data_IF_623006885530
#
_entry.id   IF_623006885530
#
_cell.length_a   1.000
_cell.length_b   1.000
_cell.length_c   1.000
_cell.angle_alpha   90.00
_cell.angle_beta   90.00
_cell.angle_gamma   90.00
#
_symmetry.space_group_name_H-M   'P 1'
#
loop_
_entity.id
_entity.type
_entity.pdbx_description
1 polymer ?
#
# COMPACT_ATOMS: atom_id res chain seq x y z
N UNK A 1 17.10 -9.56 20.88
CA UNK A 1 15.62 -8.56 21.70
C UNK A 1 15.42 -7.24 21.10
N UNK A 2 16.41 -6.44 20.56
CA UNK A 2 16.06 -5.28 19.67
C UNK A 2 15.16 -5.50 18.79
N UNK A 3 15.61 -6.50 18.15
CA UNK A 3 14.83 -5.97 16.79
C UNK A 3 13.31 -6.71 16.36
N UNK A 4 13.03 -7.25 17.55
CA UNK A 4 11.79 -7.84 17.79
C UNK A 4 10.79 -6.29 18.04
N UNK A 5 11.97 -5.85 19.17
CA UNK A 5 11.20 -4.54 19.95
C UNK A 5 11.10 -3.18 18.99
N UNK A 6 11.81 -3.51 17.87
CA UNK A 6 12.00 -1.87 16.82
C UNK A 6 10.68 -2.26 15.90
N UNK A 7 10.48 -3.92 15.68
CA UNK A 7 9.38 -4.21 14.69
C UNK A 7 7.85 -3.71 15.56
N UNK A 8 7.92 -4.15 16.96
CA UNK A 8 6.93 -3.84 17.47
C UNK A 8 6.24 -2.34 17.60
N UNK A 9 7.35 -1.31 17.71
CA UNK A 9 7.40 -0.21 17.83
C UNK A 9 6.77 0.15 15.97
N UNK A 10 7.73 0.24 15.36
CA UNK A 10 6.98 -0.04 13.85
C UNK A 10 5.60 -0.39 13.47
N UNK A 11 5.16 -1.66 13.99
CA UNK A 11 3.91 -1.79 13.97
C UNK A 11 2.81 -0.87 15.00
N UNK A 12 2.85 -0.66 16.10
CA UNK A 12 2.50 0.45 16.04
C UNK A 12 2.03 1.33 15.54
N UNK A 13 3.27 2.27 14.95
CA UNK A 13 3.02 3.40 14.19
C UNK A 13 2.29 3.00 12.60
N UNK A 14 2.81 1.91 12.31
CA UNK A 14 2.03 1.26 11.24
C UNK A 14 0.76 1.22 10.86
N UNK A 15 0.32 0.43 12.39
CA UNK A 15 -1.40 0.70 12.38
C UNK A 15 -2.26 1.53 12.61
N UNK A 16 -1.32 2.54 13.12
CA UNK A 16 -1.97 4.21 13.33
C UNK A 16 -2.19 3.89 14.87
N UNK A 17 -1.95 2.58 16.04
CA UNK A 17 -2.49 2.50 17.45
C UNK A 17 -1.53 4.06 17.96
N UNK A 18 -0.56 4.54 17.46
CA UNK A 18 -0.11 5.66 18.66
C UNK A 18 -1.00 6.52 18.39
N UNK A 19 -2.04 6.57 17.28
CA UNK A 19 -2.58 8.22 17.03
C UNK A 19 -3.93 8.19 18.52
N UNK A 20 -3.88 6.97 18.90
CA UNK A 20 -4.93 6.62 20.26
C UNK A 20 -4.30 7.43 21.53
N UNK A 21 -3.08 7.89 21.42
CA UNK A 21 -2.27 8.81 22.58
C UNK A 21 -2.32 10.21 21.68
N UNK A 22 -1.22 9.74 20.40
CA UNK A 22 -1.11 11.03 19.79
C UNK A 22 -1.49 11.44 18.44
N UNK A 23 -2.27 12.05 17.74
CA UNK A 23 -2.35 11.60 16.02
C UNK A 23 -0.78 12.50 15.37
N UNK A 24 -0.39 13.38 16.07
CA UNK A 24 0.90 13.86 15.57
C UNK A 24 2.35 12.95 15.86
N UNK A 25 2.45 12.01 16.73
CA UNK A 25 3.07 10.49 17.32
C UNK A 25 3.60 9.54 15.76
N UNK A 26 1.70 9.47 15.53
CA UNK A 26 1.72 8.58 14.21
C UNK A 26 2.19 9.06 13.15
N UNK A 27 1.80 10.65 13.14
CA UNK A 27 2.65 11.51 11.72
C UNK A 27 4.13 11.18 11.49
N UNK A 28 4.17 11.67 12.49
CA UNK A 28 6.04 12.29 12.79
C UNK A 28 6.81 10.35 12.78
N UNK A 29 6.43 9.73 13.66
CA UNK A 29 6.56 7.92 13.47
C UNK A 29 6.84 7.80 12.56
N UNK A 30 6.04 7.50 11.62
CA UNK A 30 5.52 6.79 10.11
C UNK A 30 6.66 7.61 9.02
N UNK A 31 6.94 8.93 9.32
CA UNK A 31 8.12 9.39 8.86
C UNK A 31 9.45 8.88 9.66
N UNK A 32 9.94 9.62 10.38
CA UNK A 32 10.95 8.97 11.32
C UNK A 32 11.52 7.60 10.60
N UNK A 33 10.26 6.66 11.32
CA UNK A 33 10.64 4.59 10.67
C UNK A 33 11.32 5.20 9.19
N UNK A 34 10.33 5.61 8.10
CA UNK A 34 10.69 5.54 6.48
C UNK A 34 12.36 5.81 6.52
N UNK A 35 12.47 7.16 6.90
CA UNK A 35 14.17 7.77 6.16
C UNK A 35 15.00 6.79 7.43
N UNK A 36 14.52 6.44 8.53
CA UNK A 36 15.79 5.32 9.34
C UNK A 36 15.77 4.74 8.53
N UNK A 37 15.15 3.47 8.02
CA UNK A 37 15.22 1.98 6.76
C UNK A 37 16.19 2.51 5.56
N UNK A 38 16.16 3.21 4.92
CA UNK A 38 17.19 3.74 3.90
C UNK A 38 18.99 4.15 4.84
N UNK A 39 18.71 4.73 5.85
CA UNK A 39 19.83 5.40 6.43
C UNK A 39 20.38 3.82 7.44
N UNK A 40 19.75 3.00 7.85
CA UNK A 40 20.15 1.93 8.44
C UNK A 40 20.38 0.90 7.21
N UNK A 41 20.16 0.90 5.69
CA UNK A 41 20.29 0.31 4.38
C UNK A 41 22.35 0.91 4.44
N UNK A 42 22.30 2.60 4.37
CA UNK A 42 23.84 2.68 4.50
C UNK A 42 24.57 1.93 5.37
N UNK A 43 24.77 1.86 6.87
CA UNK A 43 25.55 0.73 7.22
C UNK A 43 25.68 -0.44 7.19
N UNK A 44 24.58 -1.20 5.73
CA UNK A 44 24.69 -2.39 6.03
C UNK A 44 25.50 -3.14 4.61
N UNK A 45 26.53 -3.95 4.61
CA UNK A 45 27.69 -4.01 3.37
C UNK A 45 27.32 -4.77 2.26
N UNK A 46 25.66 -5.11 2.43
CA UNK A 46 25.11 -5.67 0.91
C UNK A 46 23.95 -4.51 0.63
N UNK A 47 24.12 -3.70 0.69
CA UNK A 47 22.93 -2.85 0.56
C UNK A 47 23.20 -2.09 -1.01
N UNK A 48 21.74 -1.37 -1.37
CA UNK A 48 21.96 -0.79 -2.54
C UNK A 48 21.33 0.80 -2.40
N UNK A 49 21.45 1.77 -2.67
CA UNK A 49 21.12 2.87 -2.81
C UNK A 49 20.49 3.77 -4.27
N UNK A 50 19.05 3.86 -4.22
CA UNK A 50 18.46 4.16 -5.32
C UNK A 50 18.43 5.60 -5.08
N UNK A 51 19.41 6.34 -5.88
CA UNK A 51 19.23 8.07 -5.38
C UNK A 51 18.08 8.77 -5.84
N UNK A 52 17.15 8.21 -7.14
CA UNK A 52 16.09 8.61 -7.91
C UNK A 52 15.24 9.15 -6.22
N UNK A 53 15.10 7.85 -5.61
CA UNK A 53 14.22 7.89 -4.39
C UNK A 53 14.39 8.32 -3.23
N UNK A 54 15.76 9.40 -3.30
CA UNK A 54 16.58 10.24 -2.37
C UNK A 54 16.47 11.67 -2.78
N UNK A 55 16.57 12.10 -4.38
CA UNK A 55 16.36 13.48 -4.71
C UNK A 55 15.04 13.51 -5.32
N UNK A 56 14.21 12.92 -5.84
CA UNK A 56 12.65 12.92 -6.46
C UNK A 56 11.48 13.53 -4.87
N UNK A 57 12.03 12.82 -3.64
CA UNK A 57 11.49 13.26 -2.38
C UNK A 57 11.85 14.48 -1.35
N UNK A 58 12.93 15.24 -1.89
CA UNK A 58 13.87 16.10 -1.54
C UNK A 58 13.28 17.26 -2.48
N UNK A 59 13.10 17.39 -3.53
CA UNK A 59 12.36 18.21 -4.61
C UNK A 59 10.81 18.00 -4.07
N UNK A 60 9.91 17.31 -3.76
CA UNK A 60 8.74 17.85 -3.15
C UNK A 60 8.33 18.48 -1.53
N UNK A 61 9.59 17.88 -0.88
CA UNK A 61 9.97 18.61 0.20
C UNK A 61 9.92 20.21 -0.10
N UNK A 62 10.74 20.55 -1.01
CA UNK A 62 11.56 21.58 -1.50
C UNK A 62 10.72 22.87 -2.09
N UNK A 63 9.22 21.94 -2.91
CA UNK A 63 8.66 23.07 -3.42
C UNK A 63 7.83 22.87 -2.42
N UNK A 64 6.83 21.97 -1.27
CA UNK A 64 6.07 21.89 -0.79
C UNK A 64 6.96 23.31 0.76
N UNK A 65 7.50 23.17 0.66
CA UNK A 65 7.96 24.20 1.99
C UNK A 65 7.63 25.68 1.14
N UNK A 66 8.40 26.31 -0.12
CA UNK A 66 8.17 27.09 -1.55
C UNK A 66 6.54 27.47 -1.04
N UNK A 67 5.66 26.48 -1.27
CA UNK A 67 4.89 26.40 -1.59
C UNK A 67 4.29 27.21 -0.02
N UNK A 68 4.28 26.13 0.97
CA UNK A 68 3.92 27.25 2.30
C UNK A 68 4.24 28.45 2.74
N UNK A 69 5.31 28.56 2.54
CA UNK A 69 5.52 30.29 2.32
C UNK A 69 5.34 31.36 1.53
N UNK A 70 4.76 30.91 -0.01
CA UNK A 70 4.17 31.96 -0.27
C UNK A 70 2.37 32.13 0.01
N UNK A 71 2.07 30.81 0.08
CA UNK A 71 0.79 30.60 0.87
C UNK A 71 -0.11 30.86 1.94
N UNK A 72 1.14 31.56 3.14
CA UNK A 72 1.22 31.62 4.57
C UNK A 72 0.12 30.33 5.24
N UNK A 73 0.70 29.07 4.60
CA UNK A 73 0.09 28.16 5.06
C UNK A 73 0.08 27.72 6.60
N UNK A 74 -0.50 27.28 7.32
CA UNK A 74 -0.68 26.64 8.58
C UNK A 74 0.68 26.15 9.42
N UNK A 75 1.42 26.17 9.95
CA UNK A 75 2.40 25.66 10.40
C UNK A 75 2.39 23.93 10.91
N UNK A 76 1.37 23.50 10.93
CA UNK A 76 1.12 22.44 11.68
C UNK A 76 0.20 21.33 10.21
N UNK A 77 0.00 22.01 9.26
CA UNK A 77 -0.10 21.30 8.13
C UNK A 77 1.04 20.89 6.72
N UNK A 78 1.96 21.94 7.39
CA UNK A 78 3.03 22.12 6.81
C UNK A 78 3.79 20.75 6.94
N UNK A 79 3.81 21.04 8.33
CA UNK A 79 4.55 19.82 9.00
C UNK A 79 4.22 18.20 8.80
N UNK A 80 2.60 18.41 8.59
CA UNK A 80 2.16 17.04 8.42
C UNK A 80 3.03 16.58 7.07
N UNK A 81 2.10 17.38 5.84
CA UNK A 81 2.75 17.24 4.28
C UNK A 81 4.28 16.87 4.37
N UNK A 82 4.62 17.78 4.83
CA UNK A 82 6.65 17.24 4.60
C UNK A 82 6.98 16.20 5.52
N UNK A 83 6.06 15.81 6.38
CA UNK A 83 6.57 14.09 6.88
C UNK A 83 5.93 13.31 6.39
N UNK A 84 5.23 13.23 5.00
CA UNK A 84 4.36 12.71 3.74
C UNK A 84 5.40 12.19 3.09
N UNK A 85 5.67 13.34 2.41
CA UNK A 85 6.99 14.14 1.48
C UNK A 85 8.00 12.89 2.06
N UNK A 86 8.67 13.46 3.17
CA UNK A 86 9.59 12.84 3.59
C UNK A 86 9.90 11.44 3.52
N UNK A 87 8.42 11.00 3.89
CA UNK A 87 8.36 9.18 3.97
C UNK A 87 8.98 9.06 2.28
N UNK A 88 8.63 9.02 1.49
CA UNK A 88 8.95 8.23 0.09
C UNK A 88 10.53 8.32 -0.11
N UNK A 89 11.43 9.07 1.13
CA UNK A 89 13.20 8.58 1.21
C UNK A 89 13.12 7.06 1.31
N UNK A 90 11.88 6.57 2.60
CA UNK A 90 12.01 4.86 2.58
C UNK A 90 12.08 3.98 1.06
N UNK A 91 11.64 4.54 0.08
CA UNK A 91 11.85 3.46 -1.11
C UNK A 91 13.69 3.52 -1.18
N UNK A 92 14.66 4.25 -0.80
CA UNK A 92 15.72 4.92 -1.19
C UNK A 92 16.75 3.57 -0.95
N UNK A 93 16.49 2.55 -0.22
CA UNK A 93 17.24 1.77 0.48
C UNK A 93 16.92 -0.14 0.21
N UNK A 94 17.57 -1.09 0.16
CA UNK A 94 17.24 -2.23 -0.19
C UNK A 94 18.35 -2.86 0.26
N UNK A 95 18.83 -3.68 1.46
CA UNK A 95 19.41 -4.65 2.00
C UNK A 95 18.60 -5.93 2.53
N UNK A 96 19.60 -6.74 1.91
CA UNK A 96 19.45 -8.78 2.68
C UNK A 96 19.40 -8.84 4.80
N UNK A 97 19.88 -7.59 4.64
CA UNK A 97 20.03 -8.22 6.19
C UNK A 97 18.97 -7.16 7.28
N UNK A 98 18.28 -5.86 6.32
CA UNK A 98 17.02 -5.38 6.98
C UNK A 98 15.78 -6.53 6.30
N UNK A 99 16.32 -7.35 5.98
CA UNK A 99 14.76 -7.96 5.16
C UNK A 99 14.09 -8.52 6.32
N UNK A 100 14.56 -9.37 7.26
CA UNK A 100 13.30 -10.21 8.43
C UNK A 100 12.71 -8.75 8.78
N UNK A 101 13.55 -7.37 9.28
CA UNK A 101 12.85 -6.54 9.60
C UNK A 101 11.42 -6.04 9.11
N UNK A 102 11.57 -5.63 7.62
CA UNK A 102 10.49 -5.58 6.76
C UNK A 102 9.29 -6.53 6.72
N UNK A 103 9.95 -7.95 6.79
CA UNK A 103 9.13 -8.71 6.71
C UNK A 103 8.24 -8.76 8.33
N UNK A 104 9.05 -8.95 9.49
CA UNK A 104 7.98 -8.57 10.64
C UNK A 104 7.37 -7.69 10.83
N UNK A 105 7.48 -5.97 10.49
CA UNK A 105 6.70 -5.00 9.97
C UNK A 105 5.57 -5.35 9.78
N UNK A 106 5.65 -5.83 8.29
CA UNK A 106 4.32 -6.38 7.34
C UNK A 106 3.74 -6.90 7.51
N UNK A 107 4.34 -8.45 8.05
CA UNK A 107 3.71 -9.38 9.17
C UNK A 107 2.83 -9.36 10.39
N UNK A 108 3.32 -8.51 11.24
CA UNK A 108 2.93 -7.97 11.91
C UNK A 108 2.02 -6.92 12.42
N UNK A 109 2.15 -6.32 11.27
CA UNK A 109 0.92 -4.59 10.82
C UNK A 109 -0.43 -5.72 10.80
N UNK A 110 -0.18 -6.69 9.69
CA UNK A 110 -1.44 -7.19 9.01
C UNK A 110 -1.78 -7.86 10.25
N UNK A 111 -1.60 -8.18 10.92
CA UNK A 111 -1.79 -9.78 11.85
C UNK A 111 -2.81 -8.72 13.06
N UNK A 112 -2.37 -7.48 13.67
CA UNK A 112 -2.62 -6.68 14.45
C UNK A 112 -4.18 -5.92 13.89
N UNK A 113 -4.31 -5.26 12.31
CA UNK A 113 -5.18 -4.97 11.67
C UNK A 113 -5.80 -5.77 11.78
N UNK A 114 -6.02 -7.13 11.35
CA UNK A 114 -6.76 -8.10 11.10
C UNK A 114 -7.56 -8.52 12.05
N UNK A 115 -6.73 -8.92 13.31
CA UNK A 115 -7.32 -9.17 14.69
C UNK A 115 -7.89 -8.20 15.39
N UNK A 116 -7.73 -6.62 15.02
CA UNK A 116 -8.76 -5.81 15.34
C UNK A 116 -10.06 -5.50 14.69
N UNK A 117 -9.85 -5.33 13.27
CA UNK A 117 -10.68 -5.23 12.18
C UNK A 117 -12.31 -6.62 12.73
N UNK A 118 -11.50 -7.77 13.07
CA UNK A 118 -12.10 -8.79 12.99
C UNK A 118 -13.10 -8.70 15.03
N UNK A 119 -12.46 -8.62 15.73
CA UNK A 119 -13.12 -8.36 16.82
C UNK A 119 -13.99 -6.85 17.21
N UNK A 120 -13.99 -6.23 15.90
CA UNK A 120 -14.80 -4.65 15.91
C UNK A 120 -16.27 -5.25 14.78
N UNK A 121 -15.71 -6.21 13.63
CA UNK A 121 -16.94 -6.87 13.28
C UNK A 121 -17.67 -7.38 14.15
N UNK A 122 -17.29 -8.42 15.10
CA UNK A 122 -18.01 -9.24 15.94
C UNK A 122 -18.59 -8.50 17.15
N UNK A 123 -18.15 -6.83 17.42
CA UNK A 123 -18.75 -6.11 18.18
C UNK A 123 -19.77 -5.58 17.46
N UNK A 124 -19.99 -5.28 16.48
CA UNK A 124 -21.28 -4.47 15.49
C UNK A 124 -22.43 -4.89 15.38
N UNK A 125 -22.54 -6.06 15.71
CA UNK A 125 -23.96 -6.77 15.63
C UNK A 125 -24.61 -6.98 13.91
N UNK A 126 -24.23 -6.35 13.48
CA UNK A 126 -24.16 -6.37 12.05
C UNK A 126 -23.59 -5.52 11.42
N UNK A 127 -23.21 -6.48 10.22
CA UNK A 127 -21.91 -5.56 9.43
C UNK A 127 -22.50 -4.58 8.41
N UNK A 128 -22.44 -3.40 9.04
CA UNK A 128 -22.68 -1.93 8.18
C UNK A 128 -21.58 -1.49 7.46
N UNK A 129 -21.71 -0.72 6.44
CA UNK A 129 -20.44 -0.03 5.67
C UNK A 129 -20.08 1.05 7.19
N UNK A 130 -18.62 1.02 6.65
CA UNK A 130 -17.94 2.10 7.86
C UNK A 130 -18.10 1.74 9.46
N UNK A 131 -18.54 0.86 9.62
CA UNK A 131 -18.57 0.34 11.27
C UNK A 131 -17.51 0.19 12.17
N UNK A 132 -16.51 0.00 11.22
CA UNK A 132 -15.08 -0.53 11.71
C UNK A 132 -14.10 1.33 11.61
N UNK A 133 -14.19 1.52 12.86
CA UNK A 133 -13.77 3.05 12.59
C UNK A 133 -13.16 3.34 14.24
N UNK A 134 -11.77 2.89 14.22
CA UNK A 134 -11.38 2.48 15.55
C UNK A 134 -10.30 2.06 16.04
N UNK A 135 -8.99 3.08 14.87
CA UNK A 135 -7.38 2.74 15.06
C UNK A 135 -6.90 4.48 14.74
N UNK A 136 -7.39 5.21 14.74
CA UNK A 136 -6.81 6.94 14.04
C UNK A 136 -6.95 6.86 12.09
N UNK A 137 -7.13 5.44 12.01
CA UNK A 137 -7.01 5.95 10.45
C UNK A 137 -8.46 5.55 10.11
N UNK A 138 -8.83 5.73 8.81
CA UNK A 138 -10.40 5.37 8.07
C UNK A 138 -10.12 4.39 7.63
N UNK A 139 -11.22 3.93 7.39
CA UNK A 139 -11.47 2.48 7.02
C UNK A 139 -10.85 2.27 5.78
N UNK A 140 -10.70 3.22 4.81
CA UNK A 140 -10.30 3.00 3.63
C UNK A 140 -8.70 2.49 3.54
N UNK A 141 -7.92 3.19 4.88
CA UNK A 141 -6.53 3.25 5.27
C UNK A 141 -6.27 1.86 5.39
N UNK A 142 -7.16 0.97 6.80
CA UNK A 142 -7.00 0.10 6.78
C UNK A 142 -7.14 -1.17 6.15
N UNK A 143 -8.08 -0.95 5.18
CA UNK A 143 -8.31 -1.75 3.77
C UNK A 143 -7.11 -1.74 3.04
N UNK A 144 -6.22 -0.73 2.87
CA UNK A 144 -4.86 -0.94 1.95
C UNK A 144 -3.94 -1.11 2.82
N UNK A 145 -3.57 -0.69 3.95
CA UNK A 145 -2.49 -1.59 4.80
C UNK A 145 -2.88 -3.31 4.75
N UNK A 146 -4.18 -3.70 4.81
CA UNK A 146 -4.08 -5.07 4.72
C UNK A 146 -3.54 -5.33 3.11
N UNK A 147 -4.50 -4.73 2.48
CA UNK A 147 -3.98 -5.48 0.72
C UNK A 147 -2.36 -5.47 0.31
N UNK A 148 -1.90 -4.09 1.07
CA UNK A 148 -0.63 -4.33 1.13
C UNK A 148 0.35 -5.63 1.48
N UNK A 149 -0.02 -5.76 3.08
CA UNK A 149 0.20 -6.92 3.69
C UNK A 149 0.27 -8.52 3.02
N UNK A 150 -1.38 -8.59 2.38
CA UNK A 150 -1.94 -9.73 1.88
C UNK A 150 -1.03 -10.65 0.57
N UNK A 151 0.37 -10.03 -0.13
CA UNK A 151 0.88 -10.24 -0.60
C UNK A 151 1.78 -11.64 -0.35
N UNK A 152 2.82 -10.85 0.59
CA UNK A 152 3.24 -11.26 1.66
C UNK A 152 3.01 -12.76 2.56
N UNK A 153 1.72 -12.63 2.94
CA UNK A 153 1.28 -13.67 3.62
C UNK A 153 0.91 -15.07 2.41
N UNK A 154 0.00 -14.52 1.47
CA UNK A 154 0.46 -15.42 0.05
C UNK A 154 1.20 -15.99 -0.24
N UNK A 155 2.38 -15.18 -0.12
CA UNK A 155 3.97 -15.84 -0.74
C UNK A 155 4.25 -17.02 0.04
N UNK A 156 4.19 -16.74 1.61
CA UNK A 156 4.53 -17.69 2.30
C UNK A 156 4.07 -18.63 2.51
N UNK A 157 2.75 -18.64 1.86
CA UNK A 157 1.50 -19.70 1.76
C UNK A 157 1.65 -20.53 0.58
N UNK A 158 2.23 -20.34 -0.59
CA UNK A 158 2.82 -20.91 -1.81
C UNK A 158 4.01 -21.99 -1.10
N UNK A 159 4.97 -21.15 -0.14
CA UNK A 159 6.71 -21.57 -0.07
C UNK A 159 6.05 -22.58 0.99
N UNK A 160 5.02 -23.02 2.17
CA UNK A 160 4.89 -23.93 3.10
C UNK A 160 4.38 -25.34 2.64
N UNK A 161 4.29 -26.20 3.35
CA UNK A 161 3.89 -27.35 3.11
C UNK A 161 2.92 -27.92 4.57
N UNK A 162 2.46 -28.73 4.10
CA UNK A 162 1.33 -29.35 4.83
C UNK A 162 0.41 -28.27 6.09
N UNK A 163 0.49 -28.45 7.39
CA UNK A 163 -0.22 -28.21 8.49
C UNK A 163 -0.36 -26.25 8.55
N UNK A 164 1.27 -25.94 8.31
CA UNK A 164 1.76 -24.44 7.97
C UNK A 164 1.63 -24.13 6.98
N UNK A 165 1.20 -24.82 5.81
CA UNK A 165 0.31 -23.88 4.51
C UNK A 165 -1.01 -23.57 5.10
N UNK A 166 -1.29 -24.84 5.57
CA UNK A 166 -3.35 -24.58 5.95
C UNK A 166 -3.36 -23.21 6.39
N UNK A 167 -2.13 -22.88 7.84
CA UNK A 167 -2.76 -21.89 8.72
C UNK A 167 -2.75 -21.07 7.68
N UNK A 168 -1.21 -20.75 6.73
CA UNK A 168 -0.98 -19.30 6.41
C UNK A 168 -2.02 -19.16 5.46
N UNK A 169 -3.02 -20.33 5.10
CA UNK A 169 -3.94 -19.82 3.82
C UNK A 169 -4.97 -19.07 4.35
N UNK A 170 -5.58 -20.11 5.64
CA UNK A 170 -6.32 -19.43 6.22
C UNK A 170 -6.20 -18.02 7.21
N UNK A 171 -4.73 -17.59 7.54
CA UNK A 171 -4.68 -16.35 7.40
C UNK A 171 -4.39 -15.42 6.41
N UNK A 172 -4.32 -15.70 4.85
CA UNK A 172 -5.24 -14.65 3.81
C UNK A 172 -5.92 -14.62 3.66
N UNK A 173 -6.62 -15.92 4.13
CA UNK A 173 -8.35 -15.49 3.77
C UNK A 173 -9.03 -14.89 4.59
N UNK A 174 -8.46 -14.57 5.86
CA UNK A 174 -9.02 -13.93 7.33
C UNK A 174 -8.67 -12.37 6.90
N UNK A 175 -7.36 -12.42 6.58
CA UNK A 175 -6.72 -10.83 5.87
C UNK A 175 -8.01 -10.52 4.89
N UNK A 176 -8.28 -10.96 3.64
CA UNK A 176 -8.79 -10.94 3.12
C UNK A 176 -10.41 -10.68 3.42
N UNK A 177 -11.34 -11.45 4.27
CA UNK A 177 -12.19 -10.90 4.23
C UNK A 177 -12.30 -10.06 5.77
N UNK A 178 -11.58 -9.43 6.34
CA UNK A 178 -11.19 -8.19 6.81
C UNK A 178 -11.02 -7.25 6.12
N UNK A 179 -10.83 -7.02 4.97
CA UNK A 179 -10.81 -5.81 3.91
C UNK A 179 -12.40 -5.91 3.62
N UNK A 180 -13.25 -6.58 3.56
CA UNK A 180 -14.79 -6.85 2.99
C UNK A 180 -14.99 -6.34 4.37
N UNK A 181 -15.01 -6.34 5.55
CA UNK A 181 -15.62 -6.32 6.87
C UNK A 181 -15.58 -5.23 6.96
N UNK A 182 -14.13 -4.34 6.94
CA UNK A 182 -13.92 -2.70 6.47
C UNK A 182 -15.48 -2.05 6.20
N UNK A 183 -15.61 -2.43 5.29
CA UNK A 183 -16.73 -1.91 3.97
C UNK A 183 -16.26 -1.05 3.02
N UNK A 184 -14.95 -0.87 3.25
CA UNK A 184 -13.74 0.38 2.16
C UNK A 184 -14.17 -0.55 0.48
N UNK A 185 -14.99 0.19 -0.63
CA UNK A 185 -15.11 0.04 -1.62
C UNK A 185 -13.87 0.10 -2.37
N UNK A 186 -12.72 0.93 -1.90
CA UNK A 186 -11.46 1.10 -2.88
C UNK A 186 -10.92 0.13 -2.43
N UNK A 187 -10.83 -0.31 -0.65
CA UNK A 187 -10.21 -1.46 -0.56
C UNK A 187 -10.30 -3.02 -0.98
N UNK A 188 -12.08 -3.05 -0.96
CA UNK A 188 -12.36 -4.36 -1.64
C UNK A 188 -11.96 -4.26 -3.52
N UNK A 189 -12.03 -3.21 -4.19
CA UNK A 189 -12.03 -3.29 -5.37
C UNK A 189 -10.47 -3.75 -5.64
N UNK A 190 -9.34 -2.78 -4.97
CA UNK A 190 -8.61 -3.39 -4.67
C UNK A 190 -7.76 -4.90 -4.41
N UNK A 191 -8.67 -5.18 -4.00
CA UNK A 191 -8.70 -6.78 -3.17
C UNK A 191 -8.55 -7.40 -4.63
N UNK A 192 -10.36 -7.53 -5.40
CA UNK A 192 -10.43 -7.84 -6.47
C UNK A 192 -9.26 -7.64 -7.68
N UNK A 193 -8.57 -6.81 -7.57
CA UNK A 193 -7.70 -6.74 -8.79
C UNK A 193 -6.08 -7.80 -8.54
N UNK A 194 -6.32 -7.31 -7.05
CA UNK A 194 -4.94 -7.98 -6.79
C UNK A 194 -4.99 -9.71 -6.61
N UNK A 195 -6.51 -9.91 -6.65
CA UNK A 195 -6.70 -12.01 -6.84
C UNK A 195 -7.07 -11.56 -8.19
N UNK A 196 -7.16 -11.04 -8.85
CA UNK A 196 -7.09 -11.15 -10.32
C UNK A 196 -5.63 -11.06 -11.09
N UNK A 197 -5.11 -10.54 -10.77
CA UNK A 197 -3.91 -10.47 -11.22
C UNK A 197 -2.98 -11.60 -10.45
N UNK A 198 -2.68 -12.12 -9.37
CA UNK A 198 -2.37 -13.03 -8.77
C UNK A 198 -2.92 -14.38 -9.37
N UNK A 199 -4.47 -14.60 -9.66
CA UNK A 199 -4.73 -15.82 -10.75
C UNK A 199 -4.21 -15.86 -11.99
N UNK A 200 -4.14 -14.53 -12.32
CA UNK A 200 -4.17 -14.76 -14.34
C UNK A 200 -2.51 -14.68 -14.52
N UNK A 201 -1.44 -14.16 -13.23
CA UNK A 201 -0.06 -14.08 -13.71
C UNK A 201 0.67 -16.17 -12.73
N UNK A 202 -0.41 -16.35 -11.87
CA UNK A 202 0.33 -17.67 -11.17
C UNK A 202 -0.25 -19.19 -11.39
N UNK A 203 -1.96 -19.12 -12.04
CA UNK A 203 -2.21 -20.33 -12.21
C UNK A 203 -3.03 -20.04 -13.55
N UNK A 204 -2.85 -20.56 -14.65
CA UNK A 204 -2.92 -20.77 -16.09
C UNK A 204 -4.63 -21.28 -16.29
N UNK A 205 -4.84 -22.65 -15.22
CA UNK A 205 -6.47 -22.97 -15.09
C UNK A 205 -7.55 -21.76 -14.39
N UNK A 206 -6.73 -21.00 -13.47
CA UNK A 206 -7.64 -20.16 -13.22
C UNK A 206 -7.63 -18.24 -13.63
N UNK A 207 -6.37 -18.47 -14.81
CA UNK A 207 -6.62 -17.41 -15.33
C UNK A 207 -7.84 -17.89 -16.41
N UNK A 208 -7.84 -18.78 -16.91
CA UNK A 208 -8.72 -19.35 -18.07
C UNK A 208 -10.16 -18.49 -17.65
N UNK A 209 -9.96 -19.62 -16.50
CA UNK A 209 -11.64 -19.22 -15.39
C UNK A 209 -11.84 -17.84 -15.76
N UNK A 210 -11.08 -17.47 -14.98
CA UNK A 210 -11.17 -15.47 -14.67
C UNK A 210 -11.33 -14.86 -15.75
N UNK A 211 -10.78 -15.01 -17.05
CA UNK A 211 -11.44 -14.49 -17.78
C UNK A 211 -12.40 -14.92 -18.64
N UNK A 212 -12.28 -16.48 -18.75
CA UNK A 212 -13.73 -16.57 -19.18
C UNK A 212 -15.19 -16.05 -18.73
N UNK A 213 -15.08 -16.08 -17.21
CA UNK A 213 -16.26 -15.24 -15.96
C UNK A 213 -16.15 -13.85 -16.58
N UNK A 214 -15.29 -13.15 -16.85
CA UNK A 214 -14.96 -11.43 -17.48
C UNK A 214 -15.55 -11.83 -18.44
N UNK A 215 -15.57 -12.03 -19.25
CA UNK A 215 -16.24 -12.05 -20.60
C UNK A 215 -17.89 -12.55 -20.83
N UNK A 216 -17.69 -13.58 -19.54
CA UNK A 216 -19.47 -14.01 -19.28
C UNK A 216 -20.01 -12.68 -18.44
N UNK A 217 -19.48 -12.11 -17.75
CA UNK A 217 -20.08 -10.92 -16.77
C UNK A 217 -20.19 -9.60 -18.08
N UNK A 218 -19.71 -9.69 -18.86
CA UNK A 218 -19.77 -8.71 -20.40
C UNK A 218 -20.89 -8.86 -20.67
N UNK A 219 -20.89 -10.32 -21.26
CA UNK A 219 -21.64 -10.34 -22.30
C UNK A 219 -22.99 -10.44 -21.57
N UNK A 220 -23.52 -11.28 -20.17
CA UNK A 220 -24.60 -11.39 -19.74
C UNK A 220 -25.15 -10.08 -18.32
N UNK A 221 -24.60 -8.92 -18.55
CA UNK A 221 -24.48 -7.20 -17.21
C UNK A 221 -25.56 -7.30 -17.49
N UNK A 222 -26.35 -7.38 -18.65
CA UNK A 222 -27.80 -6.72 -18.41
C UNK A 222 -28.42 -7.50 -17.82
N UNK A 223 -28.45 -8.82 -17.90
CA UNK A 223 -29.32 -10.25 -17.24
C UNK A 223 -28.74 -10.19 -15.88
N UNK A 224 -27.84 -10.05 -15.31
CA UNK A 224 -26.85 -10.31 -13.95
C UNK A 224 -27.92 -9.04 -13.23
N UNK A 225 -27.49 -8.08 -14.03
CA UNK A 225 -28.04 -6.83 -13.38
C UNK A 225 -29.78 -6.43 -13.10
N UNK A 226 -30.12 -7.37 -13.42
CA UNK A 226 -31.90 -7.57 -13.38
C UNK A 226 -32.17 -8.48 -12.35
N UNK A 227 -31.68 -9.30 -12.02
CA UNK A 227 -31.41 -10.26 -10.83
C UNK A 227 -32.06 -9.24 -9.23
N UNK A 228 -32.73 -9.64 -8.82
CA UNK A 228 -33.12 -8.48 -7.46
C UNK A 228 -32.72 -8.90 -6.17
N UNK A 229 -31.45 -10.38 -6.42
CA UNK A 229 -30.49 -10.90 -5.41
C UNK A 229 -29.09 -10.43 -5.53
N UNK A 230 -28.62 -10.01 -6.39
CA UNK A 230 -27.68 -9.38 -7.04
C UNK A 230 -28.07 -7.55 -6.85
N UNK A 231 -28.90 -7.42 -7.17
CA UNK A 231 -28.97 -5.74 -7.12
C UNK A 231 -29.56 -5.45 -5.80
N UNK A 232 -29.98 -6.47 -4.51
CA UNK A 232 -30.36 -6.59 -3.65
C UNK A 232 -28.83 -6.45 -2.95
N UNK A 233 -27.86 -7.05 -2.57
CA UNK A 233 -26.40 -6.98 -2.73
C UNK A 233 -25.97 -6.22 -3.20
N UNK A 234 -25.89 -5.57 -4.19
CA UNK A 234 -25.58 -4.50 -4.57
C UNK A 234 -25.75 -2.84 -3.93
N UNK A 235 -27.07 -2.80 -3.75
CA UNK A 235 -27.87 -1.99 -3.20
C UNK A 235 -27.11 -1.91 -1.22
N UNK A 236 -27.32 -2.87 -1.08
CA UNK A 236 -26.83 -3.35 0.11
C UNK A 236 -25.20 -3.22 0.70
N UNK A 237 -24.02 -3.05 -0.43
CA UNK A 237 -22.73 -2.74 -0.85
C UNK A 237 -22.64 -1.44 -1.19
N UNK A 238 -24.07 -0.89 -1.50
CA UNK A 238 -23.69 0.52 -2.06
C UNK A 238 -23.06 1.25 -3.79
N UNK A 239 -23.38 -0.27 -4.03
CA UNK A 239 -23.26 -0.12 -5.54
C UNK A 239 -23.81 0.13 -6.61
N UNK A 240 -25.45 0.19 -6.43
CA UNK A 240 -26.70 1.03 -7.22
C UNK A 240 -27.29 1.50 -6.28
N UNK A 241 -27.86 2.29 -7.26
CA UNK A 241 -28.78 3.13 -6.39
C UNK A 241 -28.30 3.92 -5.31
N UNK A 242 -26.94 4.24 -5.24
CA UNK A 242 -26.40 5.12 -3.77
C UNK A 242 -26.57 6.81 -4.71
N UNK A 243 -27.21 7.50 -3.94
CA UNK A 243 -26.53 8.57 -3.91
C UNK A 243 -26.03 9.15 -3.42
N UNK A 244 -24.51 9.46 -3.65
CA UNK A 244 -23.80 10.03 -3.06
C UNK A 244 -23.96 11.18 -2.32
N UNK A 245 -23.86 11.38 -0.92
CA UNK A 245 -23.99 12.58 -0.34
C UNK A 245 -23.04 13.82 -0.82
N UNK A 246 -21.84 13.12 -1.35
CA UNK A 246 -21.27 14.16 -2.23
C UNK A 246 -20.54 13.41 -3.03
N UNK A 247 -20.65 13.44 -4.26
CA UNK A 247 -20.73 12.94 -5.58
C UNK A 247 -18.60 12.95 -5.77
N UNK A 248 -17.76 12.30 -5.74
CA UNK A 248 -16.53 12.29 -5.60
C UNK A 248 -16.26 13.49 -7.23
N UNK A 249 -17.24 13.56 -8.34
CA UNK A 249 -16.98 14.27 -9.11
C UNK A 249 -17.48 15.87 -8.59
N UNK A 250 -18.10 15.96 -8.26
CA UNK A 250 -18.39 17.32 -7.28
C UNK A 250 -17.20 17.32 -6.41
N UNK A 251 -16.38 16.93 -5.75
CA UNK A 251 -15.53 17.55 -5.08
C UNK A 251 -13.80 17.66 -6.22
N UNK A 252 -13.73 16.88 -7.42
CA UNK A 252 -12.88 17.08 -8.06
C UNK A 252 -13.66 18.16 -9.13
N UNK A 253 -14.22 18.44 -9.35
CA UNK A 253 -14.67 19.70 -9.74
C UNK A 253 -14.27 21.01 -9.21
N UNK A 254 -14.85 20.52 -8.34
CA UNK A 254 -14.15 21.75 -7.03
C UNK A 254 -12.39 21.98 -6.88
N UNK A 255 -12.32 21.13 -6.95
CA UNK A 255 -10.46 21.24 -6.57
C UNK A 255 -10.25 21.35 -7.43
N UNK A 256 -10.92 21.23 -8.81
CA UNK A 256 -9.60 21.38 -10.64
C UNK A 256 -10.25 22.85 -10.63
N UNK A 257 -11.17 23.57 -10.13
CA UNK A 257 -11.46 24.78 -10.37
C UNK A 257 -10.24 25.43 -9.59
N UNK A 258 -9.76 25.43 -8.28
CA UNK A 258 -8.80 25.66 -7.58
C UNK A 258 -7.54 25.46 -8.35
N UNK A 259 -7.40 24.67 -8.66
CA UNK A 259 -6.13 23.94 -9.59
C UNK A 259 -6.01 24.84 -10.64
N UNK A 260 -6.65 25.37 -11.48
CA UNK A 260 -6.67 26.44 -12.37
C UNK A 260 -6.11 27.38 -11.88
N UNK A 261 -6.85 27.43 -11.01
CA UNK A 261 -6.45 29.08 -10.61
C UNK A 261 -4.97 29.73 -9.78
N UNK A 262 -4.63 28.48 -9.22
CA UNK A 262 -3.16 28.12 -8.80
C UNK A 262 -2.00 26.76 -9.01
N UNK A 263 -2.11 26.79 -10.20
CA UNK A 263 -1.53 25.11 -11.24
C UNK A 263 -0.37 25.13 -10.91
N UNK A 264 0.83 25.92 -10.38
CA UNK A 264 2.20 26.04 -10.01
C UNK A 264 2.32 25.49 -8.72
N UNK A 265 1.73 25.92 -7.65
CA UNK A 265 2.65 26.15 -6.39
C UNK A 265 1.64 25.52 -5.74
N UNK A 266 0.28 25.23 -6.09
CA UNK A 266 -1.17 25.27 -5.42
C UNK A 266 -1.48 26.29 -4.32
N UNK A 267 -2.77 25.86 -3.72
CA UNK A 267 -3.16 26.88 -2.39
C UNK A 267 -2.67 26.82 -1.33
N UNK A 268 -1.68 26.14 -1.13
CA UNK A 268 -0.90 25.59 -0.32
C UNK A 268 -0.84 24.66 0.79
N UNK A 269 -0.44 23.90 1.54
CA UNK A 269 -0.52 22.77 2.69
C UNK A 269 -1.65 22.74 3.45
N UNK A 270 -2.68 21.76 3.23
CA UNK A 270 -3.56 21.80 4.34
C UNK A 270 -4.64 22.55 3.85
N UNK A 271 -4.48 23.67 3.12
CA UNK A 271 -5.62 24.54 2.60
C UNK A 271 -6.96 23.75 2.41
N UNK A 272 -6.59 22.74 1.38
CA UNK A 272 -7.42 21.70 1.02
C UNK A 272 -8.65 21.03 2.32
N UNK A 273 -8.26 21.15 3.16
CA UNK A 273 -9.02 20.88 4.10
C UNK A 273 -10.04 21.66 4.66
N UNK A 274 -9.62 22.99 4.77
CA UNK A 274 -10.82 23.96 5.30
C UNK A 274 -11.38 24.45 4.16
N UNK A 275 -10.99 23.97 2.48
CA UNK A 275 -11.66 24.23 1.53
C UNK A 275 -12.94 23.22 1.30
N UNK A 276 -12.44 22.28 1.75
CA UNK A 276 -13.56 21.36 1.10
C UNK A 276 -14.52 20.86 2.40
N UNK A 277 -13.95 21.51 3.45
CA UNK A 277 -15.06 21.49 4.63
C UNK A 277 -16.49 21.87 4.75
N UNK A 278 -16.50 23.16 3.31
CA UNK A 278 -17.95 23.06 3.01
C UNK A 278 -18.75 22.21 2.32
N UNK A 279 -18.16 21.24 1.80
CA UNK A 279 -18.28 20.01 1.67
C UNK A 279 -19.05 19.04 2.27
N UNK A 280 -18.37 18.98 4.03
CA UNK A 280 -18.57 17.89 4.68
C UNK A 280 -17.48 16.90 4.17
N UNK A 281 -16.09 17.26 3.97
CA UNK A 281 -15.01 16.69 3.29
C UNK A 281 -13.84 16.84 3.44
N UNK A 282 -12.86 16.17 3.86
CA UNK A 282 -11.63 16.88 4.48
C UNK A 282 -10.10 16.29 3.53
N UNK A 283 -10.54 15.47 2.21
CA UNK A 283 -9.55 15.48 1.12
C UNK A 283 -10.19 15.26 -0.10
N UNK A 284 -9.22 15.71 -1.56
CA UNK A 284 -9.77 15.00 -2.34
C UNK A 284 -9.94 13.82 -3.23
N UNK A 285 -9.91 12.75 -1.44
CA UNK A 285 -9.76 11.26 -2.36
C UNK A 285 -9.25 10.47 -3.64
N UNK A 286 -7.99 11.58 -4.00
CA UNK A 286 -6.98 10.99 -5.04
C UNK A 286 -5.35 12.06 -4.72
N UNK A 287 -4.71 10.94 -4.32
CA UNK A 287 -3.12 11.58 -4.26
C UNK A 287 -3.12 12.52 -5.34
N UNK A 288 -3.35 12.49 -6.57
CA UNK A 288 -2.92 13.19 -7.63
C UNK A 288 -3.59 14.64 -7.69
N UNK A 289 -4.94 14.46 -6.94
CA UNK A 289 -5.86 16.17 -7.12
C UNK A 289 -5.50 16.74 -5.76
N UNK A 290 -5.46 15.60 -4.26
CA UNK A 290 -5.20 16.30 -3.41
C UNK A 290 -3.42 17.12 -3.38
N UNK A 291 -2.10 16.43 -3.81
CA UNK A 291 -0.81 17.01 -4.03
C UNK A 291 -1.17 17.94 -5.24
N UNK A 292 -1.91 18.08 -6.28
CA UNK A 292 -2.23 19.09 -7.29
C UNK A 292 -2.67 20.83 -6.86
N UNK A 293 -3.86 20.30 -5.31
CA UNK A 293 -4.35 21.23 -5.04
C UNK A 293 -3.06 22.25 -4.04
N UNK A 294 -2.75 21.59 -3.54
CA UNK A 294 -2.08 21.55 -2.22
C UNK A 294 -0.88 22.25 -2.47
N UNK A 295 0.45 21.32 -3.69
CA UNK A 295 1.48 21.90 -3.89
C UNK A 295 1.86 21.50 -5.87
N UNK A 296 0.48 21.91 -6.14
CA UNK A 296 0.64 22.09 -7.80
C UNK A 296 1.05 21.50 -8.45
N UNK A 297 1.29 21.05 -9.99
CA UNK A 297 1.65 20.79 -10.84
C UNK A 297 2.65 19.70 -10.77
N UNK A 298 3.40 21.09 -10.55
CA UNK A 298 5.15 19.91 -10.74
C UNK A 298 5.26 19.13 -9.28
N UNK A 299 4.72 19.17 -8.48
CA UNK A 299 4.85 17.93 -7.32
C UNK A 299 4.06 17.03 -7.86
N UNK A 300 2.76 17.13 -8.60
CA UNK A 300 2.63 15.61 -9.19
C UNK A 300 2.77 15.04 -10.15
N UNK A 301 3.62 15.91 -10.97
CA UNK A 301 4.86 15.34 -11.74
C UNK A 301 5.60 15.11 -11.17
N UNK A 302 6.39 15.27 -10.15
CA UNK A 302 7.53 14.27 -9.70
C UNK A 302 6.67 13.35 -8.59
N UNK A 303 5.84 13.44 -8.27
CA UNK A 303 5.29 12.19 -7.93
C UNK A 303 4.67 10.83 -8.60
N UNK A 304 4.12 11.30 -9.87
CA UNK A 304 3.93 10.55 -11.00
C UNK A 304 5.14 9.79 -11.55
N UNK A 305 5.95 10.49 -11.30
CA UNK A 305 7.81 9.95 -11.43
C UNK A 305 8.15 8.75 -10.60
N UNK A 306 8.28 9.30 -9.23
CA UNK A 306 8.01 8.29 -8.40
C UNK A 306 7.31 6.97 -8.14
N UNK A 307 6.01 6.44 -8.71
CA UNK A 307 4.89 5.93 -8.77
C UNK A 307 5.58 5.29 -10.02
N UNK A 308 5.48 5.79 -11.21
CA UNK A 308 5.93 5.16 -12.54
C UNK A 308 7.26 4.16 -12.23
N UNK A 309 8.28 4.84 -11.42
CA UNK A 309 9.37 3.87 -10.95
C UNK A 309 9.02 3.02 -9.82
N UNK A 310 8.18 2.80 -8.66
CA UNK A 310 7.58 1.94 -8.40
C UNK A 310 7.50 0.71 -9.32
N UNK A 311 6.13 1.24 -9.97
CA UNK A 311 5.35 0.23 -11.18
C UNK A 311 6.65 -0.28 -12.01
N UNK A 312 7.77 -0.24 -12.22
CA UNK A 312 8.66 -1.17 -12.96
C UNK A 312 9.27 -2.09 -12.16
N UNK A 313 8.74 -1.95 -10.62
CA UNK A 313 9.29 -3.20 -10.00
C UNK A 313 8.30 -4.43 -10.13
N UNK A 314 6.96 -4.74 -10.41
CA UNK A 314 6.29 -5.46 -10.45
C UNK A 314 6.22 -6.17 -12.11
N UNK A 315 6.64 -5.05 -12.78
CA UNK A 315 6.84 -5.35 -14.07
C UNK A 315 8.29 -6.09 -14.31
N UNK A 316 9.07 -5.22 -13.74
CA UNK A 316 10.13 -6.66 -13.63
C UNK A 316 9.98 -7.67 -12.71
N UNK A 317 9.03 -8.05 -11.84
CA UNK A 317 9.12 -9.34 -11.31
C UNK A 317 8.25 -10.27 -12.17
N UNK A 318 7.30 -9.40 -12.66
CA UNK A 318 6.48 -10.44 -13.61
C UNK A 318 6.95 -11.42 -15.03
N UNK A 319 8.06 -10.73 -15.41
CA UNK A 319 9.48 -10.91 -16.61
C UNK A 319 9.87 -12.30 -16.18
N UNK A 320 10.45 -12.11 -14.37
CA UNK A 320 11.88 -13.18 -13.99
C UNK A 320 10.56 -14.43 -13.65
N UNK A 321 9.84 -13.94 -12.45
CA UNK A 321 9.52 -15.16 -11.79
C UNK A 321 8.42 -14.79 -11.17
N UNK A 322 7.22 -15.61 -10.98
CA UNK A 322 5.79 -15.43 -10.78
C UNK A 322 6.04 -15.17 -9.15
N UNK A 323 7.14 -15.67 -8.64
CA UNK A 323 7.08 -16.08 -7.12
C UNK A 323 7.19 -14.42 -6.77
N UNK A 324 8.56 -14.11 -7.09
CA UNK A 324 8.66 -12.41 -6.84
C UNK A 324 7.58 -11.55 -7.52
N UNK A 325 6.94 -12.02 -8.61
CA UNK A 325 5.55 -11.22 -8.78
C UNK A 325 4.10 -10.90 -7.98
N UNK A 326 4.09 -12.40 -6.89
CA UNK A 326 3.60 -12.05 -5.99
C UNK A 326 3.38 -10.73 -4.94
N UNK A 327 5.07 -10.70 -4.50
CA UNK A 327 5.42 -9.49 -3.54
C UNK A 327 5.08 -8.46 -4.29
N UNK A 328 5.39 -7.89 -5.30
CA UNK A 328 5.63 -7.35 -5.83
C UNK A 328 4.17 -6.53 -5.81
N UNK A 329 2.84 -7.03 -5.76
CA UNK A 329 1.77 -6.83 -6.13
C UNK A 329 0.67 -5.83 -4.53
N UNK A 330 2.12 -5.82 -3.63
CA UNK A 330 1.94 -4.66 -2.77
C UNK A 330 1.55 -3.43 -3.17
N UNK A 331 2.81 -2.96 -3.97
CA UNK A 331 2.83 -1.93 -5.05
C UNK A 331 2.04 -1.68 -5.85
N UNK A 332 1.10 -2.37 -6.53
CA UNK A 332 0.06 -2.53 -7.31
C UNK A 332 -1.18 -2.15 -6.52
N UNK A 333 -1.39 -2.67 -5.57
CA UNK A 333 -2.65 -2.57 -4.68
C UNK A 333 -2.35 -0.65 -3.87
N UNK A 334 -1.01 -0.07 -3.42
CA UNK A 334 -1.17 1.37 -3.38
C UNK A 334 -1.18 1.95 -4.45
N UNK A 335 -0.86 2.00 -5.71
CA UNK A 335 -0.61 2.74 -6.80
C UNK A 335 -2.52 2.56 -7.01
N UNK A 336 -3.68 1.94 -7.15
CA UNK A 336 -4.87 2.03 -7.18
C UNK A 336 -5.52 2.41 -6.13
N UNK A 337 -4.81 2.59 -4.81
CA UNK A 337 -5.79 2.71 -3.51
C UNK A 337 -4.75 4.82 -3.76
N UNK A 338 -3.90 5.19 -4.41
CA UNK A 338 -3.46 6.16 -4.79
C UNK A 338 -4.32 7.15 -5.73
N UNK A 339 -4.28 6.61 -6.79
CA UNK A 339 -5.74 6.82 -7.72
C UNK A 339 -7.39 7.25 -7.47
N UNK A 340 -7.45 6.45 -6.20
CA UNK A 340 -8.77 6.32 -5.62
C UNK A 340 -9.32 7.00 -4.33
N UNK A 341 -7.57 7.45 -3.77
CA UNK A 341 -8.13 7.74 -1.94
C UNK A 341 -6.39 8.54 -1.97
N UNK A 342 -6.46 9.00 -1.00
CA UNK A 342 -5.26 9.68 -0.30
C UNK A 342 -3.94 8.87 0.32
N UNK A 343 -3.50 8.03 0.00
CA UNK A 343 -2.40 7.60 1.01
C UNK A 343 -1.12 7.89 1.36
N UNK A 344 -0.66 9.07 0.00
CA UNK A 344 0.47 9.76 0.77
C UNK A 344 0.08 10.68 1.92
N UNK A 345 -0.60 11.65 2.41
CA UNK A 345 -1.47 12.20 3.71
C UNK A 345 -0.89 10.94 5.24
N UNK A 346 -0.67 9.88 4.87
CA UNK A 346 -0.76 8.82 5.88
C UNK A 346 0.75 8.24 6.18
N UNK A 347 2.22 8.91 6.55
CA UNK A 347 3.26 8.56 6.32
C UNK A 347 3.48 7.02 7.15
N UNK A 348 2.90 6.46 7.75
CA UNK A 348 2.63 5.67 8.07
C UNK A 348 2.53 4.50 7.11
N UNK A 349 1.99 4.56 6.41
CA UNK A 349 1.40 3.71 5.57
C UNK A 349 2.24 3.66 4.20
N UNK A 350 2.67 5.12 3.54
CA UNK A 350 3.86 5.29 2.76
C UNK A 350 5.47 4.05 3.36
N UNK A 351 5.68 4.42 4.58
CA UNK A 351 6.56 3.57 5.15
C UNK A 351 6.19 1.78 5.23
N UNK A 352 5.21 1.30 5.63
CA UNK A 352 4.60 -0.16 5.22
C UNK A 352 4.67 -0.04 3.69
N UNK A 353 4.69 0.55 2.96
CA UNK A 353 4.53 0.26 1.59
C UNK A 353 6.20 0.28 1.00
N UNK A 354 7.00 1.01 1.99
CA UNK A 354 8.90 1.29 1.69
C UNK A 354 9.13 -0.21 2.20
N UNK A 355 8.19 -1.52 3.53
CA UNK A 355 9.24 -2.17 3.42
C UNK A 355 8.64 -3.15 2.72
N UNK A 356 7.71 -3.09 2.00
CA UNK A 356 6.58 -4.33 0.58
C UNK A 356 7.67 -4.06 -0.83
N UNK A 357 8.21 -2.97 -0.98
CA UNK A 357 9.15 -2.20 -1.94
C UNK A 357 10.24 -3.25 -2.16
N UNK A 358 11.05 -2.92 -1.00
CA UNK A 358 12.29 -3.36 0.05
C UNK A 358 12.19 -5.23 -0.51
N UNK A 359 11.11 -5.96 -0.02
CA UNK A 359 11.11 -6.64 -0.01
C UNK A 359 11.14 -7.30 -1.67
N UNK A 360 10.12 -6.65 -2.19
CA UNK A 360 10.15 -7.00 -3.72
C UNK A 360 11.41 -6.93 -4.42
N UNK A 361 11.59 -6.20 -4.00
CA UNK A 361 13.27 -5.39 -4.97
C UNK A 361 14.18 -6.84 -4.28
N UNK A 362 14.24 -7.19 -2.65
CA UNK A 362 14.96 -8.26 -2.67
C UNK A 362 14.87 -9.33 -3.18
N UNK A 363 13.60 -9.77 -3.90
CA UNK A 363 13.08 -11.38 -4.10
C UNK A 363 13.99 -11.15 -5.53
N UNK A 364 13.48 -9.84 -6.45
CA UNK A 364 14.02 -9.99 -7.56
C UNK A 364 15.40 -9.57 -7.59
N UNK A 365 16.24 -9.52 -6.78
CA UNK A 365 17.68 -9.46 -6.83
C UNK A 365 17.95 -10.82 -6.66
N UNK A 366 17.47 -12.09 -6.06
CA UNK A 366 17.42 -12.85 -5.37
C UNK A 366 17.59 -13.67 -6.92
N UNK A 367 16.63 -13.35 -7.65
CA UNK A 367 16.03 -14.55 -9.08
C UNK A 367 17.66 -14.30 -9.91
N UNK A 368 17.84 -12.72 -10.03
CA UNK A 368 18.63 -12.04 -10.85
C UNK A 368 20.44 -13.07 -10.78
N UNK A 369 19.90 -12.81 -9.29
CA UNK A 369 21.95 -13.64 -8.84
C UNK A 369 21.83 -14.64 -8.83
N UNK A 370 20.53 -15.75 -9.05
CA UNK A 370 20.81 -17.15 -9.13
C UNK A 370 20.42 -17.87 -10.52
N UNK A 371 19.54 -16.60 -11.07
CA UNK A 371 19.01 -17.28 -12.80
C UNK A 371 20.24 -16.71 -13.75
N UNK A 372 21.22 -15.96 -13.15
CA UNK A 372 22.15 -15.85 -13.97
C UNK A 372 22.98 -17.04 -15.24
N UNK A 373 22.84 -17.40 -16.17
CA UNK A 373 23.85 -18.38 -16.58
C UNK A 373 25.11 -18.83 -16.33
N UNK A 374 25.57 -19.33 -15.57
CA UNK A 374 27.03 -19.36 -15.29
C UNK A 374 27.87 -19.34 -16.25
N UNK A 375 29.00 -18.36 -15.98
CA UNK A 375 29.55 -18.06 -16.94
C UNK A 375 31.14 -18.84 -17.08
N UNK A 376 31.18 -19.65 -18.24
CA UNK A 376 31.63 -20.80 -18.47
C UNK A 376 33.27 -20.30 -17.95
N UNK A 377 33.61 -21.15 -16.64
CA UNK A 377 35.14 -20.58 -16.31
C UNK A 377 34.97 -19.85 -14.77
N UNK A 378 34.04 -19.42 -14.18
CA UNK A 378 34.07 -18.97 -12.94
C UNK A 378 32.78 -19.91 -12.11
N UNK A 379 33.92 -20.51 -11.43
CA UNK A 379 33.15 -21.52 -10.43
C UNK A 379 32.97 -20.55 -9.01
N UNK A 380 31.84 -20.04 -9.42
CA UNK A 380 31.14 -19.42 -8.15
C UNK A 380 30.85 -19.97 -6.78
N UNK A 381 31.39 -20.29 -6.16
CA UNK A 381 31.32 -20.40 -4.81
C UNK A 381 29.81 -20.59 -4.27
N UNK A 382 28.86 -21.34 -3.77
CA UNK A 382 27.42 -21.57 -3.77
C UNK A 382 26.98 -20.73 -2.51
N UNK A 383 26.49 -19.24 -3.02
CA UNK A 383 26.44 -18.51 -1.53
C UNK A 383 25.32 -19.32 -0.89
N UNK A 384 25.02 -18.69 0.13
CA UNK A 384 24.30 -19.32 1.16
C UNK A 384 22.58 -19.45 0.65
N UNK A 385 21.93 -20.42 0.59
CA UNK A 385 20.17 -20.87 0.51
C UNK A 385 19.53 -19.80 1.36
N UNK A 386 18.82 -19.10 0.48
CA UNK A 386 17.62 -17.69 1.65
C UNK A 386 17.52 -18.85 3.03
N UNK A 387 18.35 -18.18 3.76
CA UNK A 387 18.11 -18.52 5.51
C UNK A 387 16.92 -18.64 5.71
N UNK A 388 16.13 -19.65 5.59
CA UNK A 388 14.82 -20.40 5.96
C UNK A 388 14.33 -21.34 5.24
N UNK A 389 15.20 -22.47 4.04
CA UNK A 389 14.60 -23.37 3.46
C UNK A 389 15.71 -24.25 3.96
N UNK A 390 16.41 -24.86 5.10
CA UNK A 390 17.52 -26.01 5.65
C UNK A 390 17.22 -26.45 6.66
N UNK A 391 15.57 -26.72 7.01
CA UNK A 391 15.59 -27.44 8.22
C UNK A 391 14.68 -28.67 8.24
N UNK A 392 14.32 -29.19 7.35
CA UNK A 392 13.18 -30.64 6.48
C UNK A 392 13.44 -31.71 5.77
N UNK A 393 14.62 -31.61 5.87
CA UNK A 393 15.55 -33.18 5.39
C UNK A 393 16.40 -33.82 5.60
N UNK A 394 16.64 -33.66 7.06
CA UNK A 394 16.91 -34.63 8.06
C UNK A 394 16.42 -35.21 9.21
N UNK A 395 15.55 -35.83 8.81
CA UNK A 395 14.87 -36.68 10.20
C UNK A 395 13.52 -36.81 9.59
N UNK A 396 13.63 -38.51 8.41
CA UNK A 396 12.47 -39.58 8.43
C UNK A 396 13.43 -40.65 7.31
#
# INVERSE_FOLDING_TARGET
MFQKLAILVACVIVTGLSSLVNHRITMLGGCVMAVVLPLACLFQPRSRIHPLFLLLPCIMVGICLVSSEVQIAPTSSMIHILSCYAAFIGFAGESPDLSRYCRGVILTSSAVLMVMVLIQTAKAGAISTWTVTGVGSGANLVAAQLNMGLPLIVFYAIKATGFQRMMLSCCAALCAFSVVCVGSRNGIGSLLILAVLFGLFNHKKLAAVTAGGLVFIILFLDEIMQNSVVVGILVRFRFVRFEAQNTRSLIWTVCGDYIKRSPWLGIGPGRADEMLAQLNVNHAHSNFVQIALECGVIVVAVYSVILFLLLLTPAAALMKSRTSFVLSLAVIGYALYSLTDNPVHHPQATFLLACCVHESRIALRWVRDHTAPAIPGLTMTPVAVLPGSQSIRSAA
#
